data_IF_903042282841
#
_entry.id   IF_903042282841
#
_cell.length_a   1.000
_cell.length_b   1.000
_cell.length_c   1.000
_cell.angle_alpha   90.00
_cell.angle_beta   90.00
_cell.angle_gamma   90.00
#
_symmetry.space_group_name_H-M   'P 1'
#
loop_
_entity.id
_entity.type
_entity.pdbx_description
1 polymer ?
#
# COMPACT_ATOMS: atom_id res chain seq x y z
N UNK A 1 4.50 16.65 12.35
CA UNK A 1 4.03 16.09 10.89
C UNK A 1 4.70 14.86 10.83
N UNK A 2 6.18 14.68 10.82
CA UNK A 2 6.54 12.97 10.90
C UNK A 2 6.01 11.74 11.57
N UNK A 3 5.57 12.45 13.37
CA UNK A 3 5.42 11.48 14.19
C UNK A 3 3.48 11.14 13.52
N UNK A 4 2.74 12.16 12.98
CA UNK A 4 1.50 12.24 12.80
C UNK A 4 1.35 10.88 11.50
N UNK A 5 2.65 11.28 10.64
CA UNK A 5 2.52 10.59 9.53
C UNK A 5 2.73 8.54 10.00
N UNK A 6 3.51 8.48 11.09
CA UNK A 6 4.09 7.17 11.23
C UNK A 6 2.65 6.92 11.83
N UNK A 7 2.01 7.61 12.67
CA UNK A 7 0.92 7.14 13.74
C UNK A 7 -0.68 6.59 12.34
N UNK A 8 -0.46 7.39 11.85
CA UNK A 8 -1.35 7.03 10.27
C UNK A 8 -0.65 5.64 9.53
N UNK A 9 0.31 5.43 9.61
CA UNK A 9 0.50 4.33 8.67
C UNK A 9 0.58 3.07 9.62
N UNK A 10 0.67 3.24 11.08
CA UNK A 10 0.53 2.57 11.87
C UNK A 10 -0.84 1.90 11.90
N UNK A 11 -1.72 3.07 12.08
CA UNK A 11 -3.20 2.58 11.85
C UNK A 11 -3.84 2.22 11.48
N UNK A 12 -2.62 2.29 9.67
CA UNK A 12 -3.76 1.41 8.12
C UNK A 12 -3.81 -0.16 8.72
N UNK A 13 -2.84 -0.56 9.45
CA UNK A 13 -2.75 -2.05 9.46
C UNK A 13 -4.44 -1.93 10.19
N UNK A 14 -4.72 -1.95 11.32
CA UNK A 14 -6.12 -2.01 12.12
C UNK A 14 -6.92 -1.38 10.96
N UNK A 15 -7.49 -0.63 10.19
CA UNK A 15 -8.23 -0.04 9.29
C UNK A 15 -8.61 -1.52 8.24
N UNK A 16 -7.32 -2.11 7.64
CA UNK A 16 -7.11 -3.33 6.65
C UNK A 16 -7.83 -4.26 7.34
N UNK A 17 -7.38 -4.92 8.33
CA UNK A 17 -7.71 -5.67 9.69
C UNK A 17 -9.48 -5.92 9.95
N UNK A 18 -9.91 -4.51 10.32
CA UNK A 18 -11.17 -4.45 10.47
C UNK A 18 -11.73 -3.98 9.45
N UNK A 19 -11.25 -4.02 7.70
CA UNK A 19 -12.62 -4.39 6.53
C UNK A 19 -12.69 -5.76 6.32
N UNK A 20 -11.86 -6.38 6.72
CA UNK A 20 -11.40 -7.89 6.63
C UNK A 20 -12.43 -8.19 7.47
N UNK A 21 -12.23 -8.31 8.56
CA UNK A 21 -13.45 -9.11 9.39
C UNK A 21 -14.86 -8.71 9.20
N UNK A 22 -14.92 -7.61 8.64
CA UNK A 22 -16.75 -7.47 8.69
C UNK A 22 -17.13 -7.75 7.43
N UNK A 23 -15.97 -7.61 6.75
CA UNK A 23 -16.39 -8.21 5.13
C UNK A 23 -15.48 -9.60 4.76
N UNK A 24 -15.51 -10.35 5.28
CA UNK A 24 -15.02 -11.94 4.97
C UNK A 24 -15.94 -12.66 4.00
N UNK A 25 -17.30 -12.74 4.53
CA UNK A 25 -17.72 -13.81 3.30
C UNK A 25 -18.75 -12.68 2.06
N UNK A 26 -17.82 -11.54 2.16
CA UNK A 26 -18.27 -10.88 0.83
C UNK A 26 -17.09 -10.51 -0.02
N UNK A 27 -16.19 -11.34 0.29
CA UNK A 27 -14.55 -10.88 0.04
C UNK A 27 -14.59 -10.79 -1.78
N UNK A 28 -15.43 -11.57 -2.25
CA UNK A 28 -15.41 -11.98 -3.80
C UNK A 28 -16.80 -11.86 -4.27
N UNK A 29 -17.64 -10.88 -3.80
CA UNK A 29 -18.53 -10.30 -4.47
C UNK A 29 -18.05 -9.52 -5.99
N UNK A 30 -18.53 -9.83 -6.99
CA UNK A 30 -17.71 -8.75 -8.21
C UNK A 30 -18.76 -7.48 -8.42
N UNK A 31 -18.59 -6.07 -8.88
CA UNK A 31 -18.95 -5.44 -9.25
C UNK A 31 -19.49 -5.67 -10.61
N UNK A 32 -20.69 -5.18 -10.80
CA UNK A 32 -21.13 -5.16 -12.28
C UNK A 32 -20.85 -4.43 -13.72
N UNK A 33 -20.35 -3.31 -12.92
CA UNK A 33 -19.18 -2.20 -13.51
C UNK A 33 -17.56 -3.48 -14.46
N UNK A 34 -17.89 -4.95 -13.68
CA UNK A 34 -16.33 -5.93 -13.91
C UNK A 34 -15.31 -5.34 -13.07
N UNK A 35 -15.19 -4.52 -11.93
CA UNK A 35 -14.48 -3.47 -11.11
C UNK A 35 -13.94 -5.00 -10.49
N UNK A 36 -12.90 -4.52 -9.50
CA UNK A 36 -11.97 -5.46 -8.84
C UNK A 36 -12.89 -6.12 -7.55
N UNK A 37 -12.89 -7.15 -7.01
CA UNK A 37 -13.36 -7.48 -6.36
C UNK A 37 -12.22 -6.89 -4.65
N UNK A 38 -13.20 -6.83 -3.53
CA UNK A 38 -12.88 -6.44 -2.33
C UNK A 38 -11.47 -7.40 -2.07
N UNK A 39 -11.18 -8.71 -2.16
CA UNK A 39 -10.33 -9.23 -2.26
C UNK A 39 -9.15 -8.94 -3.67
N UNK A 40 -9.30 -8.68 -4.60
CA UNK A 40 -8.13 -7.98 -5.64
C UNK A 40 -7.99 -6.72 -5.05
N UNK A 41 -9.18 -5.60 -4.39
CA UNK A 41 -8.28 -4.24 -3.58
C UNK A 41 -7.28 -4.62 -2.58
N UNK A 42 -7.58 -5.73 -1.26
CA UNK A 42 -6.84 -5.99 -0.26
C UNK A 42 -5.70 -7.00 -1.26
N UNK A 43 -5.62 -7.38 -2.62
CA UNK A 43 -3.98 -8.32 -3.09
C UNK A 43 -3.18 -6.95 -3.24
N UNK A 44 -3.82 -5.92 -4.17
CA UNK A 44 -3.71 -4.46 -4.29
C UNK A 44 -2.18 -4.24 -3.32
N UNK A 45 -3.12 -3.83 -2.32
CA UNK A 45 -3.22 -3.34 -1.03
C UNK A 45 -1.30 -4.03 -0.76
N UNK A 46 -1.47 -5.48 -0.51
CA UNK A 46 -0.52 -6.23 -0.21
C UNK A 46 1.24 -5.94 -1.57
N UNK A 47 0.54 -6.01 -2.69
CA UNK A 47 1.56 -5.46 -3.63
C UNK A 47 2.44 -4.29 -3.76
N UNK A 48 1.01 -3.02 -3.52
CA UNK A 48 1.78 -1.86 -3.17
C UNK A 48 2.71 -1.89 -1.53
N UNK A 49 2.82 -2.57 -0.93
CA UNK A 49 3.43 -2.47 -0.09
C UNK A 49 4.96 -3.31 -0.46
N UNK A 50 4.86 -4.39 -1.21
CA UNK A 50 5.87 -4.36 -1.70
C UNK A 50 7.16 -3.85 -2.91
N UNK A 51 6.08 -3.34 -3.61
CA UNK A 51 6.88 -1.48 -4.38
C UNK A 51 7.16 -0.79 -2.99
N UNK A 52 6.40 -0.35 -2.60
CA UNK A 52 6.92 0.63 -1.25
C UNK A 52 7.86 0.11 -0.37
N UNK A 53 8.19 -0.65 0.08
CA UNK A 53 9.04 -1.35 0.50
C UNK A 53 10.63 -1.54 0.10
N UNK A 54 10.68 -1.83 -1.47
CA UNK A 54 11.92 -1.63 -2.00
C UNK A 54 12.16 0.20 -2.29
N UNK A 55 11.13 0.50 -2.67
CA UNK A 55 11.37 2.30 -3.05
C UNK A 55 11.96 3.33 -2.02
N UNK A 56 11.11 2.43 -0.70
CA UNK A 56 11.69 3.29 0.46
C UNK A 56 13.45 2.79 0.60
N UNK A 57 13.78 1.68 0.44
CA UNK A 57 14.77 1.00 0.70
C UNK A 57 16.24 1.86 -0.04
N UNK A 58 15.83 1.98 -1.81
CA UNK A 58 16.19 2.34 -2.54
C UNK A 58 16.45 4.05 -2.72
N UNK A 59 15.31 4.64 -2.34
CA UNK A 59 15.54 6.49 -2.54
C UNK A 59 16.41 6.64 -1.00
N UNK A 60 16.51 5.86 0.18
CA UNK A 60 17.34 6.21 1.37
C UNK A 60 18.99 5.75 1.28
N UNK A 61 19.20 4.55 -0.16
CA UNK A 61 20.89 4.20 -0.13
C UNK A 61 21.32 4.90 -1.38
N UNK A 62 19.82 5.07 -2.37
CA UNK A 62 20.69 5.41 -4.22
C UNK A 62 20.00 6.75 -4.29
N UNK A 63 21.32 7.26 -5.10
CA UNK A 63 21.20 8.90 -5.45
C UNK A 63 20.06 8.50 -6.89
N UNK A 64 19.59 9.42 -6.85
CA UNK A 64 18.88 9.34 -8.85
C UNK A 64 18.09 8.47 -8.66
N UNK A 65 17.56 7.64 -7.84
CA UNK A 65 16.71 6.40 -7.95
C UNK A 65 15.71 6.60 -8.46
N UNK A 66 15.50 5.73 -10.06
CA UNK A 66 14.14 5.96 -10.79
C UNK A 66 13.03 4.70 -10.03
N UNK A 67 12.18 5.04 -9.74
CA UNK A 67 11.01 3.77 -9.46
C UNK A 67 10.96 3.00 -10.91
N UNK A 68 10.99 2.03 -10.59
CA UNK A 68 10.41 1.11 -11.64
C UNK A 68 8.94 0.96 -11.63
N UNK A 69 8.17 0.86 -12.99
CA UNK A 69 7.15 1.24 -13.21
C UNK A 69 6.39 -0.31 -13.31
N UNK A 70 5.28 -0.70 -12.71
CA UNK A 70 4.63 -2.18 -12.66
C UNK A 70 2.82 -1.59 -12.93
N UNK A 71 2.04 -2.68 -14.07
CA UNK A 71 0.73 -2.18 -14.18
C UNK A 71 -0.04 -3.03 -13.03
N UNK A 72 -0.60 -2.31 -12.03
CA UNK A 72 -1.61 -2.55 -10.85
C UNK A 72 -2.63 -4.16 -11.54
N UNK A 73 -3.18 -3.37 -12.75
CA UNK A 73 -4.25 -5.02 -13.19
C UNK A 73 -3.92 -5.70 -13.35
N UNK A 74 -2.76 -6.45 -13.89
CA UNK A 74 -1.62 -6.83 -14.15
C UNK A 74 -1.43 -8.10 -13.62
N UNK A 75 -0.62 -6.96 -12.31
CA UNK A 75 -0.50 -7.54 -10.61
C UNK A 75 -2.31 -8.47 -9.85
N UNK A 76 -3.15 -7.52 -10.38
CA UNK A 76 -4.09 -8.10 -9.71
C UNK A 76 -4.68 -9.06 -10.58
N UNK A 77 -4.40 -9.85 -11.65
CA UNK A 77 -4.89 -10.88 -12.53
C UNK A 77 -4.03 -11.74 -12.53
N UNK A 78 -2.66 -11.73 -11.97
CA UNK A 78 -2.05 -13.14 -11.86
C UNK A 78 -2.69 -13.85 -11.02
N UNK A 79 -3.11 -13.64 -10.03
CA UNK A 79 -3.95 -14.82 -9.36
C UNK A 79 -5.27 -14.39 -8.66
N UNK A 80 -6.66 -14.22 -9.49
CA UNK A 80 -7.94 -14.15 -9.04
C UNK A 80 -8.40 -14.60 -7.86
N UNK A 81 -8.29 -15.62 -7.03
CA UNK A 81 -8.80 -16.21 -5.67
C UNK A 81 -7.51 -16.16 -4.54
N UNK A 82 -7.04 -14.84 -4.37
CA UNK A 82 -5.73 -14.49 -3.42
C UNK A 82 -6.64 -14.84 -2.55
N UNK A 83 -5.95 -15.47 -1.37
CA UNK A 83 -6.39 -15.67 -0.18
C UNK A 83 -6.65 -13.62 0.67
N UNK A 84 -7.39 -13.10 1.11
CA UNK A 84 -7.38 -11.93 1.54
C UNK A 84 -6.79 -12.52 3.12
N UNK A 85 -6.62 -13.26 3.71
CA UNK A 85 -6.05 -13.36 4.66
C UNK A 85 -4.64 -13.67 4.66
N UNK A 86 -4.11 -14.16 3.68
CA UNK A 86 -2.56 -14.15 3.32
C UNK A 86 -1.74 -12.62 2.90
N UNK A 87 -2.59 -11.97 2.07
CA UNK A 87 -2.95 -10.42 1.61
C UNK A 87 -2.63 -9.63 2.49
N UNK A 88 -3.81 -9.76 3.66
CA UNK A 88 -3.27 -8.83 4.80
C UNK A 88 -2.02 -9.55 5.45
N UNK A 89 -1.54 -10.55 5.80
CA UNK A 89 -0.80 -10.87 6.62
C UNK A 89 0.81 -9.94 6.13
N UNK A 90 0.60 -10.34 4.56
CA UNK A 90 1.86 -9.68 4.10
C UNK A 90 1.92 -8.52 3.74
N UNK A 91 1.10 -7.61 3.47
CA UNK A 91 0.79 -6.09 3.93
C UNK A 91 1.15 -5.84 5.16
N UNK A 92 0.47 -6.67 6.45
CA UNK A 92 0.70 -6.20 7.94
C UNK A 92 2.33 -6.39 8.50
N UNK A 93 2.88 -7.19 7.93
CA UNK A 93 4.45 -7.45 8.32
C UNK A 93 5.37 -6.74 7.85
N UNK A 94 4.99 -6.43 6.23
CA UNK A 94 6.02 -5.58 5.61
C UNK A 94 5.90 -4.49 5.67
N UNK A 95 4.20 -3.38 6.47
CA UNK A 95 4.35 -2.43 6.69
C UNK A 95 5.26 -2.05 8.24
N UNK A 96 4.79 -3.71 9.00
CA UNK A 96 5.85 -3.49 10.36
C UNK A 96 7.05 -3.14 10.36
N UNK A 97 7.76 -3.95 9.55
CA UNK A 97 9.14 -3.55 8.82
C UNK A 97 9.46 -2.59 8.59
N UNK A 98 8.93 -1.76 7.43
CA UNK A 98 8.46 -0.63 7.10
C UNK A 98 8.61 0.57 8.24
N UNK A 99 7.61 0.68 8.98
CA UNK A 99 7.42 1.58 10.69
C UNK A 99 8.75 1.50 11.26
N UNK A 100 9.15 0.20 11.24
CA UNK A 100 10.94 0.22 12.68
C UNK A 100 11.45 0.69 11.50
N UNK A 101 11.68 1.11 10.28
CA UNK A 101 12.66 1.50 9.63
C UNK A 101 12.52 3.30 9.40
N UNK A 102 11.01 3.67 9.57
CA UNK A 102 11.36 5.21 9.15
C UNK A 102 10.70 5.98 10.39
N UNK A 103 10.63 4.84 11.69
CA UNK A 103 10.51 5.42 13.34
C UNK A 103 11.75 6.64 13.96
N UNK A 104 12.86 6.27 12.86
CA UNK A 104 14.27 6.53 13.52
C UNK A 104 14.63 7.61 12.41
N UNK A 105 14.24 7.89 11.13
CA UNK A 105 14.55 8.88 9.98
C UNK A 105 14.67 10.20 10.53
N UNK A 106 15.72 11.18 10.01
CA UNK A 106 16.41 12.09 10.52
C UNK A 106 15.63 13.15 9.19
N UNK A 107 15.56 14.29 9.53
CA UNK A 107 15.29 14.99 8.36
C UNK A 107 15.88 15.17 7.15
N UNK A 108 17.38 14.92 7.01
CA UNK A 108 18.49 14.57 5.51
C UNK A 108 17.24 13.38 5.32
N UNK A 109 17.63 12.43 5.74
CA UNK A 109 16.92 11.02 5.41
C UNK A 109 15.28 11.05 4.38
N UNK A 110 14.50 11.64 5.28
CA UNK A 110 13.25 12.17 4.82
C UNK A 110 12.76 13.11 3.70
N UNK A 111 13.71 13.75 3.24
CA UNK A 111 14.14 14.91 2.26
C UNK A 111 14.87 13.93 1.07
N UNK A 112 15.19 12.95 1.39
CA UNK A 112 16.16 12.20 -0.05
C UNK A 112 14.38 12.02 -0.64
N UNK A 113 15.27 12.23 -2.53
CA UNK A 113 13.72 11.85 -3.36
C UNK A 113 14.37 10.90 -4.25
N UNK A 114 13.19 9.96 -4.78
CA UNK A 114 13.17 9.13 -5.85
C UNK A 114 12.38 10.09 -7.29
N UNK A 115 12.71 9.19 -8.21
CA UNK A 115 11.77 9.77 -9.41
C UNK A 115 10.75 8.41 -9.98
N UNK A 116 9.71 9.49 -9.72
CA UNK A 116 8.32 8.45 -10.49
C UNK A 116 8.52 8.38 -12.04
N UNK A 117 7.96 7.15 -12.15
CA UNK A 117 7.56 6.91 -13.90
C UNK A 117 6.98 7.65 -14.67
N UNK A 118 6.25 8.85 -14.29
CA UNK A 118 5.83 9.87 -14.99
C UNK A 118 7.20 11.41 -14.94
N UNK A 119 8.16 11.05 -14.50
CA UNK A 119 9.52 11.83 -14.27
C UNK A 119 9.17 13.16 -13.33
N UNK A 120 8.44 12.86 -11.92
CA UNK A 120 8.28 13.69 -10.90
C UNK A 120 9.07 12.89 -9.87
N UNK A 121 10.10 14.16 -9.36
CA UNK A 121 10.69 13.91 -7.97
C UNK A 121 9.64 13.88 -7.32
N UNK A 122 9.43 12.81 -6.00
CA UNK A 122 9.16 12.78 -4.52
C UNK A 122 9.94 12.64 -3.43
N UNK A 123 9.46 13.36 -2.81
CA UNK A 123 10.34 13.02 -1.34
C UNK A 123 10.34 12.04 -0.46
N UNK A 124 11.11 10.92 0.43
CA UNK A 124 10.59 9.84 1.70
C UNK A 124 9.33 10.17 2.21
N UNK A 125 9.59 11.35 2.88
CA UNK A 125 8.50 11.84 3.55
C UNK A 125 6.84 12.00 2.56
N UNK A 126 7.38 12.47 1.39
CA UNK A 126 5.76 12.86 1.09
C UNK A 126 5.45 11.44 0.48
N UNK A 127 6.05 10.23 -0.01
CA UNK A 127 6.12 9.44 -0.74
C UNK A 127 5.13 8.36 0.54
N UNK A 128 5.74 8.57 1.62
CA UNK A 128 5.06 7.69 3.26
C UNK A 128 3.93 8.34 3.60
N UNK A 129 3.61 9.43 3.23
CA UNK A 129 2.62 10.00 3.50
C UNK A 129 1.31 9.51 2.33
N UNK A 130 1.24 9.46 1.17
CA UNK A 130 0.85 8.99 0.02
C UNK A 130 0.69 7.60 -0.08
N UNK A 131 1.57 6.59 0.60
CA UNK A 131 1.20 5.16 0.84
C UNK A 131 -0.07 4.85 2.11
N UNK A 132 -0.17 6.29 3.13
CA UNK A 132 -1.09 5.85 4.08
C UNK A 132 -2.47 6.14 3.49
N UNK A 133 -2.42 7.21 2.39
CA UNK A 133 -3.65 7.97 1.62
C UNK A 133 -3.92 6.56 0.51
N UNK A 134 -3.29 6.10 0.04
CA UNK A 134 -3.36 5.14 -1.13
C UNK A 134 -3.83 3.49 -0.59
N UNK A 135 -3.84 3.39 0.98
CA UNK A 135 -4.56 2.31 1.47
C UNK A 135 -5.83 2.78 1.83
N UNK A 136 -6.21 3.94 2.37
CA UNK A 136 -7.30 4.37 2.54
C UNK A 136 -8.32 3.97 1.10
N UNK A 137 -8.09 4.71 0.17
CA UNK A 137 -8.38 4.68 -1.21
C UNK A 137 -9.29 3.52 -1.53
N UNK A 138 -8.36 2.08 -1.30
CA UNK A 138 -8.20 1.06 -1.81
C UNK A 138 -8.75 0.60 -0.80
N UNK A 139 -9.31 0.61 0.49
CA UNK A 139 -10.01 0.00 1.19
C UNK A 139 -11.81 0.53 1.20
N UNK A 140 -11.73 1.96 1.19
CA UNK A 140 -13.01 2.53 0.14
C UNK A 140 -13.56 1.82 -1.00
N UNK A 141 -12.87 1.88 -1.78
CA UNK A 141 -12.86 0.93 -2.98
C UNK A 141 -13.77 -0.79 -2.77
N UNK A 142 -12.62 -1.30 -1.86
CA UNK A 142 -13.10 -2.75 -1.24
C UNK A 142 -14.23 -2.68 -0.36
N UNK A 143 -14.68 -2.05 0.17
CA UNK A 143 -16.06 -1.39 1.17
C UNK A 143 -17.12 -1.47 0.02
N UNK A 144 -17.00 -1.08 -1.16
CA UNK A 144 -17.96 -0.56 -2.25
C UNK A 144 -18.01 -2.14 -2.84
N UNK A 145 -16.96 -2.81 -3.16
CA UNK A 145 -17.21 -3.57 -4.11
C UNK A 145 -17.84 -5.18 -3.27
N UNK A 146 -17.38 -4.92 -1.85
CA UNK A 146 -17.91 -6.00 -1.02
C UNK A 146 -19.31 -5.94 -1.04
N UNK A 147 -20.25 -4.82 -1.03
CA UNK A 147 -21.42 -4.22 -1.03
C UNK A 147 -22.31 -4.03 -2.05
N UNK A 148 -21.91 -5.24 -3.13
CA UNK A 148 -22.61 -4.98 -4.44
C UNK A 148 -23.84 -6.06 -4.04
#
# INVERSE_FOLDING_TARGET
MTKEIIEELSADINHVSEFLNTFLNTMDNRPSDGGWTASQCLAHIADSEIALSLRLRMMLTTENYHFANFDEDDFANLKLDRSPQISFDSFKYLRLGNLELVKDLNQQQLSRTGIRPNGESITVMDYLDRMSKHVRIHIEQAVTAANV
#
